data_IF_295202283794
#
_entry.id   IF_295202283794
#
_cell.length_a   1.000
_cell.length_b   1.000
_cell.length_c   1.000
_cell.angle_alpha   90.00
_cell.angle_beta   90.00
_cell.angle_gamma   90.00
#
_symmetry.space_group_name_H-M   'P 1'
#
loop_
_entity.id
_entity.type
_entity.pdbx_description
1 polymer ?
#
# COMPACT_ATOMS: atom_id res chain seq x y z
N UNK A 1 -9.42 9.20 -39.39
CA UNK A 1 -9.01 9.77 -37.85
C UNK A 1 -9.54 8.23 -37.34
N UNK A 2 -8.19 7.55 -36.48
CA UNK A 2 -8.19 6.69 -36.02
C UNK A 2 -8.72 6.27 -34.56
N UNK A 3 -9.63 5.95 -33.88
CA UNK A 3 -9.77 5.87 -32.22
C UNK A 3 -8.59 4.38 -32.29
N UNK A 4 -7.51 5.14 -31.48
CA UNK A 4 -7.06 3.89 -30.75
C UNK A 4 -8.02 2.94 -29.98
N UNK A 5 -7.58 2.03 -30.25
CA UNK A 5 -8.22 0.85 -29.65
C UNK A 5 -8.09 1.02 -28.12
N UNK A 6 -9.42 1.21 -27.37
CA UNK A 6 -9.16 0.95 -25.93
C UNK A 6 -8.90 -0.40 -25.39
N UNK A 7 -7.27 0.07 -25.08
CA UNK A 7 -6.47 -0.69 -23.80
C UNK A 7 -7.69 -1.04 -22.79
N UNK A 8 -8.28 -2.92 -22.79
CA UNK A 8 -8.94 -3.19 -22.09
C UNK A 8 -8.73 -2.77 -20.72
N UNK A 9 -10.24 -2.66 -20.13
CA UNK A 9 -10.25 -1.84 -18.85
C UNK A 9 -9.63 -3.58 -17.76
N UNK A 10 -8.60 -3.32 -17.35
CA UNK A 10 -8.56 -4.55 -16.16
C UNK A 10 -10.08 -4.50 -15.30
N UNK A 11 -10.01 -5.82 -15.45
CA UNK A 11 -11.28 -5.86 -14.42
C UNK A 11 -11.07 -5.82 -13.18
N UNK A 12 -12.08 -5.43 -12.49
CA UNK A 12 -11.45 -5.50 -10.93
C UNK A 12 -12.59 -6.31 -10.54
N UNK A 13 -11.74 -6.85 -9.47
CA UNK A 13 -12.48 -7.95 -8.97
C UNK A 13 -14.02 -7.35 -8.15
N UNK A 14 -15.01 -8.53 -8.61
CA UNK A 14 -16.39 -8.02 -8.27
C UNK A 14 -17.00 -8.10 -7.16
N UNK A 15 -16.44 -9.19 -6.20
CA UNK A 15 -16.32 -9.34 -4.83
C UNK A 15 -15.56 -9.15 -4.02
N UNK A 16 -15.39 -8.40 -2.99
CA UNK A 16 -14.43 -8.48 -2.08
C UNK A 16 -14.71 -9.71 -1.08
N UNK A 17 -13.58 -9.72 0.02
CA UNK A 17 -14.13 -10.16 1.56
C UNK A 17 -14.68 -9.36 2.31
N UNK A 18 -15.97 -9.81 2.82
CA UNK A 18 -17.05 -9.05 4.04
C UNK A 18 -16.02 -8.33 5.18
N UNK A 19 -16.07 -7.35 5.57
CA UNK A 19 -15.24 -7.15 6.89
C UNK A 19 -16.21 -7.18 8.30
N UNK A 20 -16.10 -8.84 8.15
CA UNK A 20 -16.90 -9.09 9.39
C UNK A 20 -15.91 -9.91 10.47
N UNK A 21 -14.59 -9.08 10.64
CA UNK A 21 -13.47 -9.83 11.22
C UNK A 21 -12.96 -8.79 12.05
N UNK A 22 -12.98 -7.68 11.14
CA UNK A 22 -12.37 -6.36 11.90
C UNK A 22 -13.37 -5.34 11.91
N UNK A 23 -13.11 -3.93 12.86
CA UNK A 23 -13.90 -3.13 13.31
C UNK A 23 -12.79 -1.80 13.28
N UNK A 24 -13.45 -0.55 13.13
CA UNK A 24 -12.91 0.64 13.35
C UNK A 24 -13.08 1.00 14.83
N UNK A 25 -12.21 1.32 15.96
CA UNK A 25 -12.53 1.67 17.31
C UNK A 25 -11.79 2.77 17.38
N UNK A 26 -11.25 3.30 18.81
CA UNK A 26 -10.42 4.20 19.44
C UNK A 26 -9.56 3.67 20.19
N UNK A 27 -8.51 4.43 19.35
CA UNK A 27 -7.12 3.59 19.44
C UNK A 27 -6.49 4.10 20.58
N UNK A 28 -5.48 3.46 21.30
CA UNK A 28 -4.90 4.24 22.72
C UNK A 28 -3.69 4.76 22.08
N UNK A 29 -3.34 4.47 21.05
CA UNK A 29 -1.85 5.06 19.90
C UNK A 29 -2.43 6.25 19.87
N UNK A 30 -3.37 6.30 18.61
CA UNK A 30 -3.83 7.65 17.56
C UNK A 30 -4.82 7.42 17.15
N UNK A 31 -6.00 8.12 17.50
CA UNK A 31 -7.20 8.19 17.04
C UNK A 31 -8.07 7.14 17.19
N UNK A 32 -7.82 6.92 15.78
CA UNK A 32 -8.96 5.91 15.57
C UNK A 32 -7.73 4.50 14.85
N UNK A 33 -8.25 3.24 15.00
CA UNK A 33 -7.48 1.99 14.78
C UNK A 33 -8.25 0.73 14.23
N UNK A 34 -7.91 -0.13 13.75
CA UNK A 34 -8.66 -1.30 13.21
C UNK A 34 -8.25 -2.25 14.22
N UNK A 35 -9.27 -3.25 14.90
CA UNK A 35 -9.39 -3.86 15.85
C UNK A 35 -10.38 -5.10 15.52
N UNK A 36 -9.59 -6.40 15.73
CA UNK A 36 -10.12 -7.92 15.76
C UNK A 36 -11.44 -7.90 16.22
N UNK A 37 -12.47 -8.12 15.39
CA UNK A 37 -13.76 -8.41 16.03
C UNK A 37 -13.25 -9.89 16.56
N UNK A 38 -13.08 -10.88 16.37
CA UNK A 38 -12.88 -12.13 16.94
C UNK A 38 -11.46 -13.06 16.59
N UNK A 39 -10.97 -14.10 17.73
CA UNK A 39 -9.62 -14.49 17.51
C UNK A 39 -9.14 -14.42 15.99
N UNK A 40 -8.17 -13.97 15.62
CA UNK A 40 -7.52 -14.89 14.03
C UNK A 40 -6.10 -15.51 14.35
N UNK A 41 -6.07 -16.23 12.98
CA UNK A 41 -5.19 -17.50 13.42
C UNK A 41 -4.01 -16.41 12.17
N UNK A 42 -2.99 -16.73 12.45
CA UNK A 42 -1.59 -16.58 11.24
C UNK A 42 -1.89 -16.97 10.05
N UNK A 43 -1.50 -15.91 9.21
CA UNK A 43 -1.94 -16.21 8.15
C UNK A 43 -3.16 -15.88 7.32
N UNK A 44 -4.33 -15.18 8.00
CA UNK A 44 -5.77 -14.90 8.09
C UNK A 44 -5.23 -13.95 6.94
N UNK A 45 -6.36 -14.07 6.09
CA UNK A 45 -6.92 -13.05 5.15
C UNK A 45 -8.37 -12.09 6.20
N UNK A 46 -7.95 -11.11 6.58
CA UNK A 46 -8.67 -10.11 6.89
C UNK A 46 -9.96 -8.72 6.33
N UNK A 47 -8.92 -8.46 5.42
CA UNK A 47 -9.50 -7.66 4.56
C UNK A 47 -8.74 -7.42 2.60
N UNK A 48 -9.76 -7.24 1.91
CA UNK A 48 -9.16 -7.08 0.71
C UNK A 48 -10.43 -5.88 0.52
N UNK A 49 -9.57 -4.43 -0.01
CA UNK A 49 -9.94 -3.27 -0.49
C UNK A 49 -9.55 -3.00 -1.82
N UNK A 50 -10.32 -2.09 -2.49
CA UNK A 50 -10.28 -1.72 -3.95
C UNK A 50 -8.95 -0.45 -3.47
N UNK A 51 -8.47 0.03 -4.67
CA UNK A 51 -7.53 1.06 -4.33
C UNK A 51 -8.29 2.24 -5.56
N UNK A 52 -8.11 3.01 -5.60
CA UNK A 52 -7.91 4.35 -6.67
C UNK A 52 -6.16 5.33 -6.81
N UNK A 53 -5.56 5.22 -7.93
CA UNK A 53 -4.35 5.97 -8.27
C UNK A 53 -4.84 6.90 -8.04
N UNK A 54 -4.43 8.16 -7.56
CA UNK A 54 -4.42 9.26 -8.23
C UNK A 54 -2.74 9.76 -8.70
N UNK A 55 -2.22 10.69 -9.19
CA UNK A 55 -1.35 11.57 -9.04
C UNK A 55 0.04 11.29 -9.36
N UNK A 56 0.82 11.83 -9.22
CA UNK A 56 2.14 11.79 -8.32
C UNK A 56 1.80 12.20 -6.99
N UNK A 57 2.46 11.26 -6.14
CA UNK A 57 2.51 11.64 -4.23
C UNK A 57 2.85 13.11 -4.21
N UNK A 58 4.36 13.34 -4.74
CA UNK A 58 4.77 14.78 -4.27
C UNK A 58 3.97 16.01 -4.85
N UNK A 59 3.06 15.67 -5.97
CA UNK A 59 1.74 17.01 -6.08
C UNK A 59 0.91 16.83 -5.37
N UNK A 60 0.30 16.06 -4.04
CA UNK A 60 -0.41 16.27 -3.01
C UNK A 60 -0.41 17.31 -2.02
N UNK A 61 -1.24 18.21 -2.34
CA UNK A 61 -0.53 19.69 -1.50
C UNK A 61 -1.72 19.42 -0.07
N UNK A 62 -2.57 18.41 0.23
CA UNK A 62 -3.17 18.77 0.96
C UNK A 62 -2.60 17.37 2.49
N UNK A 63 -2.03 18.06 3.40
CA UNK A 63 -1.43 17.62 4.94
C UNK A 63 -1.95 16.57 5.23
N UNK A 64 -3.24 16.90 4.77
CA UNK A 64 -4.10 16.11 6.37
C UNK A 64 -4.52 14.13 5.45
N UNK A 65 -4.94 14.42 4.07
CA UNK A 65 -4.53 13.04 2.99
C UNK A 65 -3.52 12.82 2.81
N UNK A 66 -2.05 13.16 2.83
CA UNK A 66 -0.91 12.38 2.54
C UNK A 66 -0.33 11.75 4.13
N UNK A 67 -1.00 12.08 5.27
CA UNK A 67 -0.96 10.79 6.51
C UNK A 67 -1.84 9.81 6.12
N UNK A 68 -2.54 9.71 5.41
CA UNK A 68 -3.95 8.23 5.05
C UNK A 68 -3.08 7.71 3.63
N UNK A 69 -2.71 8.24 2.75
CA UNK A 69 -2.77 7.60 1.59
C UNK A 69 -1.24 6.44 1.43
N UNK A 70 -1.21 5.99 0.34
CA UNK A 70 -0.30 4.89 0.60
C UNK A 70 1.02 5.54 -0.85
N UNK A 71 1.83 5.82 -0.71
CA UNK A 71 3.03 5.62 -1.89
C UNK A 71 2.91 4.78 -2.87
N UNK A 72 3.19 4.20 -3.47
CA UNK A 72 3.07 3.64 -4.50
C UNK A 72 3.76 3.37 -6.00
N UNK A 73 4.60 2.77 -6.41
CA UNK A 73 5.00 2.55 -7.60
C UNK A 73 4.14 2.18 -8.53
N UNK A 74 3.52 2.55 -9.63
CA UNK A 74 2.48 1.62 -10.89
C UNK A 74 2.93 2.27 -12.07
N UNK A 75 3.04 1.32 -12.94
CA UNK A 75 3.40 1.45 -14.70
C UNK A 75 1.98 0.79 -15.12
N UNK A 76 1.42 1.26 -15.89
CA UNK A 76 0.04 0.77 -16.25
C UNK A 76 0.46 -0.21 -17.28
N UNK A 77 1.84 -0.24 -18.29
CA UNK A 77 2.19 -0.40 -19.54
C UNK A 77 2.87 -2.11 -18.60
N UNK A 78 3.24 -1.84 -17.79
CA UNK A 78 4.03 -3.53 -17.00
C UNK A 78 3.06 -4.48 -16.59
N UNK A 79 3.39 -5.63 -16.46
CA UNK A 79 2.57 -6.96 -15.66
C UNK A 79 2.37 -6.23 -14.08
N UNK A 80 1.53 -7.42 -13.59
CA UNK A 80 1.14 -7.08 -12.15
C UNK A 80 2.56 -7.43 -11.00
N UNK A 81 3.31 -8.82 -11.81
CA UNK A 81 4.73 -9.27 -11.17
C UNK A 81 5.41 -7.92 -11.32
N UNK A 82 5.64 -7.29 -12.37
CA UNK A 82 6.99 -6.30 -12.36
C UNK A 82 6.56 -5.06 -11.57
N UNK A 83 4.89 -4.51 -11.56
CA UNK A 83 4.75 -3.61 -10.78
C UNK A 83 5.19 -3.66 -9.55
N UNK A 84 4.64 -4.87 -8.70
CA UNK A 84 4.85 -5.74 -7.37
C UNK A 84 6.51 -5.95 -6.95
N UNK A 85 7.15 -6.00 -7.55
CA UNK A 85 8.32 -6.52 -7.98
C UNK A 85 9.34 -4.84 -7.80
N UNK A 86 9.09 -3.99 -8.61
CA UNK A 86 9.33 -2.91 -8.52
C UNK A 86 9.46 -2.06 -7.16
N UNK A 87 7.66 -2.08 -6.72
CA UNK A 87 7.05 -1.42 -5.70
C UNK A 87 8.11 -1.91 -4.58
N UNK A 88 7.84 -2.96 -4.66
CA UNK A 88 8.92 -3.59 -3.32
C UNK A 88 10.49 -3.79 -3.35
N UNK A 89 11.08 -3.36 -4.47
CA UNK A 89 12.28 -2.60 -4.22
C UNK A 89 12.83 -1.67 -4.19
N UNK A 90 11.64 -0.81 -4.51
CA UNK A 90 11.77 0.78 -4.20
C UNK A 90 11.64 1.08 -2.85
N UNK A 91 10.62 0.55 -2.12
CA UNK A 91 10.17 0.80 -0.64
C UNK A 91 11.45 0.55 -0.04
N UNK A 92 12.36 -0.97 -0.14
CA UNK A 92 13.36 -1.52 0.42
C UNK A 92 14.46 -0.50 -0.04
N UNK A 93 15.18 -0.31 -1.37
CA UNK A 93 16.04 0.36 -1.87
C UNK A 93 16.10 1.79 -1.66
N UNK A 94 15.14 2.60 -1.58
CA UNK A 94 14.77 4.09 -0.78
C UNK A 94 15.75 4.10 0.24
N UNK A 95 15.49 2.97 1.08
CA UNK A 95 15.76 3.32 2.77
C UNK A 95 17.21 2.45 2.76
N UNK A 96 18.12 2.12 1.90
CA UNK A 96 19.31 1.27 2.14
C UNK A 96 20.60 2.54 1.77
N UNK A 97 21.37 2.67 2.56
CA UNK A 97 22.35 3.63 2.47
C UNK A 97 23.33 2.93 1.40
N UNK A 98 23.16 1.99 0.43
CA UNK A 98 24.19 1.16 -0.89
C UNK A 98 23.95 2.18 -2.13
N UNK A 99 24.70 3.11 -2.22
CA UNK A 99 24.40 3.49 -3.66
C UNK A 99 24.12 2.97 -4.70
N UNK A 100 25.15 2.06 -5.15
CA UNK A 100 25.31 1.12 -6.18
C UNK A 100 24.20 0.61 -6.12
N UNK A 101 22.95 0.02 -5.33
CA UNK A 101 21.67 -0.45 -5.39
C UNK A 101 20.79 0.72 -5.80
N UNK A 102 20.86 1.75 -5.12
CA UNK A 102 20.27 2.75 -5.39
C UNK A 102 20.57 3.11 -7.00
N UNK A 103 21.35 3.34 -7.24
CA UNK A 103 21.87 3.99 -8.67
C UNK A 103 21.42 2.73 -9.68
N UNK A 104 21.19 1.75 -9.15
CA UNK A 104 20.86 0.47 -10.64
C UNK A 104 19.41 0.19 -10.55
N UNK A 105 18.55 0.65 -9.51
CA UNK A 105 17.36 1.04 -9.60
C UNK A 105 16.96 2.28 -10.31
N UNK A 106 18.05 3.60 -10.05
CA UNK A 106 17.23 4.38 -11.42
C UNK A 106 17.51 4.41 -12.46
N UNK A 107 18.55 3.61 -12.68
CA UNK A 107 18.99 3.56 -14.11
C UNK A 107 17.83 2.82 -14.88
N UNK A 108 17.23 1.52 -14.16
CA UNK A 108 15.97 1.09 -14.51
C UNK A 108 14.77 1.90 -14.76
N UNK A 109 14.84 2.53 -13.82
CA UNK A 109 13.32 2.80 -13.73
C UNK A 109 13.30 4.48 -14.92
N UNK A 110 14.65 4.65 -15.26
CA UNK A 110 14.89 5.80 -16.21
C UNK A 110 14.21 5.11 -17.56
N UNK A 111 14.75 3.88 -17.51
CA UNK A 111 14.84 3.05 -18.94
C UNK A 111 12.87 2.95 -19.20
N UNK A 112 12.39 3.32 -18.26
CA UNK A 112 11.10 2.94 -18.28
C UNK A 112 10.63 4.52 -18.15
N UNK A 113 11.37 5.52 -18.47
CA UNK A 113 10.87 7.24 -19.06
C UNK A 113 10.43 7.87 -17.29
N UNK A 114 10.84 7.51 -16.36
CA UNK A 114 11.22 8.42 -14.95
C UNK A 114 12.53 8.60 -14.92
N UNK A 115 12.59 9.70 -15.32
CA UNK A 115 13.46 10.94 -15.17
C UNK A 115 13.90 11.56 -13.78
N UNK A 116 12.56 12.00 -13.32
CA UNK A 116 13.09 12.61 -12.02
C UNK A 116 12.67 11.38 -10.82
N UNK A 117 13.10 10.70 -10.09
CA UNK A 117 12.98 10.14 -8.75
C UNK A 117 12.07 10.57 -8.15
N UNK A 118 11.91 11.40 -7.44
CA UNK A 118 10.72 12.36 -6.61
C UNK A 118 9.15 12.09 -7.21
N UNK A 119 9.16 11.72 -8.54
CA UNK A 119 7.82 11.52 -9.43
C UNK A 119 7.60 10.42 -9.60
N UNK A 120 8.31 9.18 -8.62
CA UNK A 120 8.64 7.63 -9.18
C UNK A 120 7.07 7.01 -8.69
N UNK A 121 6.74 7.92 -7.49
CA UNK A 121 5.77 7.39 -6.78
C UNK A 121 3.97 7.95 -6.97
N UNK A 122 3.26 7.14 -7.43
CA UNK A 122 1.91 7.88 -7.17
C UNK A 122 0.81 7.62 -5.52
N UNK A 123 0.22 8.48 -5.75
CA UNK A 123 -0.51 8.21 -4.46
C UNK A 123 -2.15 7.28 -4.69
N UNK A 124 -1.59 6.75 -3.79
CA UNK A 124 -2.87 5.31 -4.03
C UNK A 124 -4.11 5.79 -2.39
N UNK A 125 -4.78 6.09 -3.02
CA UNK A 125 -6.21 5.96 -1.38
C UNK A 125 -6.89 4.45 -1.95
N UNK A 126 -6.57 4.02 -0.78
CA UNK A 126 -6.96 2.74 -0.20
C UNK A 126 -8.53 2.84 0.18
N UNK A 127 -9.52 2.00 0.21
CA UNK A 127 -10.98 1.83 0.27
C UNK A 127 -11.09 1.01 1.22
N UNK A 128 -12.39 1.15 1.93
CA UNK A 128 -12.18 0.50 3.30
C UNK A 128 -12.04 0.81 4.89
N UNK A 129 -10.80 -0.17 5.25
CA UNK A 129 -10.04 0.24 6.55
C UNK A 129 -8.73 0.32 6.43
N UNK A 130 -8.24 0.05 4.94
CA UNK A 130 -6.79 -0.20 4.53
C UNK A 130 -5.90 1.32 5.09
N UNK A 131 -6.54 2.27 4.99
CA UNK A 131 -5.93 3.59 5.50
C UNK A 131 -6.10 4.17 7.19
N UNK A 132 -6.50 2.94 7.65
CA UNK A 132 -7.05 3.53 9.27
C UNK A 132 -6.12 3.03 10.42
N UNK A 133 -5.36 1.89 9.89
CA UNK A 133 -4.44 1.10 10.24
C UNK A 133 -3.52 1.69 11.42
N UNK A 134 -3.15 1.68 12.11
CA UNK A 134 -1.82 2.52 13.05
C UNK A 134 -0.62 2.06 12.26
N UNK A 135 0.50 2.54 12.45
CA UNK A 135 1.69 2.12 12.36
C UNK A 135 2.52 1.48 13.20
N UNK A 136 3.46 0.29 13.18
CA UNK A 136 3.86 -0.41 14.18
C UNK A 136 5.48 -1.06 13.47
N UNK A 137 6.38 -1.15 14.29
CA UNK A 137 7.95 -1.32 13.97
C UNK A 137 8.09 -2.91 14.40
N UNK A 138 6.67 -3.30 14.74
CA UNK A 138 6.23 -4.90 14.58
C UNK A 138 5.10 -5.11 14.73
N UNK A 139 4.52 -5.02 13.50
CA UNK A 139 2.92 -5.11 13.06
C UNK A 139 2.85 -6.81 13.28
N UNK A 140 1.59 -6.60 13.47
CA UNK A 140 0.69 -8.05 13.47
C UNK A 140 -0.06 -8.07 12.34
N UNK A 141 -0.35 -7.55 11.35
CA UNK A 141 -0.31 -7.86 9.89
C UNK A 141 0.28 -7.37 9.21
N UNK A 142 0.43 -7.98 7.81
CA UNK A 142 1.31 -7.54 6.61
C UNK A 142 0.02 -7.41 5.68
N UNK A 143 0.73 -6.54 4.50
CA UNK A 143 -0.03 -6.11 3.34
C UNK A 143 0.77 -6.56 1.94
N UNK A 144 0.04 -6.98 1.36
CA UNK A 144 0.23 -7.04 -0.44
C UNK A 144 -1.28 -6.34 -1.23
N UNK A 145 -0.03 -5.87 -2.52
CA UNK A 145 -1.05 -5.45 -3.66
C UNK A 145 -1.15 -6.31 -4.61
N UNK A 146 -2.38 -6.52 -5.13
CA UNK A 146 -2.49 -7.48 -5.97
C UNK A 146 -3.18 -6.72 -7.50
N UNK A 147 -2.21 -6.69 -8.49
CA UNK A 147 -2.15 -5.47 -9.21
C UNK A 147 -3.15 -5.94 -10.36
N UNK A 148 -3.89 -7.20 -10.30
CA UNK A 148 -4.62 -7.85 -11.54
C UNK A 148 -5.90 -7.78 -10.82
N UNK A 149 -5.78 -7.94 -9.44
CA UNK A 149 -7.83 -7.68 -9.17
C UNK A 149 -7.50 -5.95 -8.73
N UNK A 150 -6.88 -5.06 -8.70
CA UNK A 150 -6.54 -3.81 -8.25
C UNK A 150 -7.75 -3.72 -6.74
N UNK A 151 -6.44 -4.57 -5.94
CA UNK A 151 -6.75 -4.73 -4.53
C UNK A 151 -5.63 -4.78 -3.44
N UNK A 152 -5.23 -4.00 -2.11
CA UNK A 152 -4.61 -4.52 -1.43
C UNK A 152 -5.67 -5.48 -0.59
N UNK A 153 -4.45 -6.60 -0.26
CA UNK A 153 -4.51 -7.82 0.81
C UNK A 153 -4.14 -7.51 1.99
N UNK A 154 -4.66 -7.74 3.22
CA UNK A 154 -4.66 -7.63 4.64
C UNK A 154 -4.45 -9.02 5.21
N UNK A 155 -3.55 -9.28 5.55
CA UNK A 155 -3.31 -10.84 6.32
C UNK A 155 -2.07 -11.03 7.64
N UNK A 156 -3.22 -11.21 8.72
CA UNK A 156 -2.60 -11.36 9.91
C UNK A 156 -0.80 -12.06 9.91
N UNK A 157 0.12 -11.47 10.42
CA UNK A 157 1.39 -12.40 10.24
C UNK A 157 1.55 -13.31 11.93
N UNK A 158 0.87 -12.82 12.75
CA UNK A 158 0.79 -13.78 13.82
C UNK A 158 -0.86 -14.34 14.20
N UNK A 159 -0.76 -15.00 15.73
CA UNK A 159 -2.45 -14.88 15.87
C UNK A 159 -2.31 -13.92 16.87
N UNK A 160 -4.22 -13.31 16.69
CA UNK A 160 -4.37 -11.75 17.04
C UNK A 160 -5.66 -12.98 18.06
N UNK A 161 -5.69 -11.94 19.22
CA UNK A 161 -6.93 -12.43 20.10
C UNK A 161 -7.89 -11.14 19.50
N UNK A 162 -9.14 -11.35 19.96
CA UNK A 162 -10.60 -10.73 19.59
C UNK A 162 -9.98 -9.13 20.58
N UNK A 163 -10.75 -8.18 20.09
CA UNK A 163 -10.06 -6.72 21.03
C UNK A 163 -8.98 -5.95 20.61
N UNK A 164 -8.07 -7.01 20.09
CA UNK A 164 -6.41 -6.50 20.01
C UNK A 164 -6.56 -5.70 18.66
N UNK A 165 -5.54 -4.43 18.92
CA UNK A 165 -5.41 -3.69 17.70
C UNK A 165 -4.35 -4.29 16.51
N UNK A 166 -5.08 -3.80 15.22
CA UNK A 166 -4.17 -4.32 14.41
C UNK A 166 -2.91 -3.51 13.70
N UNK A 167 -2.03 -3.46 13.74
CA UNK A 167 -0.96 -2.68 13.25
C UNK A 167 -0.43 -3.09 11.68
N UNK A 168 0.08 -2.37 11.02
CA UNK A 168 0.81 -2.25 9.91
C UNK A 168 1.67 -1.81 9.73
N UNK A 169 3.23 -1.92 9.20
CA UNK A 169 3.93 -1.53 8.74
C UNK A 169 3.98 -0.27 7.22
N UNK A 170 4.40 0.81 7.33
CA UNK A 170 4.16 2.09 6.64
C UNK A 170 5.21 1.66 5.56
N UNK A 171 6.18 0.79 5.47
CA UNK A 171 7.32 1.06 5.01
C UNK A 171 8.66 1.79 6.08
N UNK A 172 9.66 2.11 5.27
CA UNK A 172 11.13 2.62 5.58
C UNK A 172 10.65 3.95 6.08
N UNK A 173 9.60 4.77 6.85
CA UNK A 173 9.54 5.70 6.76
C UNK A 173 10.02 5.96 8.47
N UNK A 174 10.95 6.12 8.59
CA UNK A 174 11.42 7.36 9.85
C UNK A 174 10.89 8.34 9.37
N UNK A 175 9.54 8.43 9.23
CA UNK A 175 8.86 9.47 9.37
C UNK A 175 9.06 10.10 11.46
N UNK A 176 9.85 11.04 11.14
CA UNK A 176 10.09 11.53 13.11
C UNK A 176 9.08 12.22 12.90
N UNK A 177 7.75 12.52 12.79
CA UNK A 177 7.04 13.57 13.03
C UNK A 177 5.86 12.91 13.11
N UNK A 178 5.96 11.28 13.19
CA UNK A 178 4.24 10.70 14.42
C UNK A 178 4.54 10.68 15.15
N UNK A 179 4.97 11.62 16.38
CA UNK A 179 4.98 11.48 17.82
C UNK A 179 3.45 12.50 17.94
#
# INVERSE_FOLDING_TARGET
MNFASRAGRKKMKDKLLPLTKIFVGKSSCKGRGVFAAEDLERGELIEEAHFIISGCTKDLQDEQLERYVFSLFYNKELSSEENQRLNFQSFFKLGIDDKDIQNSLFEELKELGYDDPSRIFSTAVVLGYGMIYNHSLNPNVEWEIDYNDFVFKYKTNQNVSKGQELFINYGNSERKDLK
#
